data_IF_833336294958
#
_entry.id   IF_833336294958
#
_cell.length_a   1.000
_cell.length_b   1.000
_cell.length_c   1.000
_cell.angle_alpha   90.00
_cell.angle_beta   90.00
_cell.angle_gamma   90.00
#
_symmetry.space_group_name_H-M   'P 1'
#
loop_
_entity.id
_entity.type
_entity.pdbx_description
1 polymer ?
#
# COMPACT_ATOMS: atom_id res chain seq x y z
N UNK A 1 -18.87 -1.94 -20.43
CA UNK A 1 -18.26 -1.10 -19.56
C UNK A 1 -17.14 -2.20 -18.77
N UNK A 2 -16.66 -1.20 -18.30
CA UNK A 2 -15.67 -1.74 -18.00
C UNK A 2 -14.79 -1.00 -16.47
N UNK A 3 -15.30 -2.01 -15.39
CA UNK A 3 -14.53 -1.43 -13.82
C UNK A 3 -13.20 -2.13 -13.88
N UNK A 4 -12.33 -1.42 -12.43
CA UNK A 4 -11.24 -1.95 -12.12
C UNK A 4 -12.05 -2.09 -10.63
N UNK A 5 -11.16 -3.66 -10.22
CA UNK A 5 -11.36 -3.46 -8.79
C UNK A 5 -10.09 -2.44 -7.79
N UNK A 6 -10.58 -1.94 -6.96
CA UNK A 6 -9.56 -1.30 -6.13
C UNK A 6 -9.86 -1.51 -4.71
N UNK A 7 -8.26 -1.62 -3.85
CA UNK A 7 -8.42 -1.82 -2.91
C UNK A 7 -7.82 -0.95 -1.78
N UNK A 8 -8.13 -0.34 -0.99
CA UNK A 8 -7.86 0.87 0.44
C UNK A 8 -7.83 0.24 1.33
N UNK A 9 -8.46 1.83 1.84
CA UNK A 9 -9.02 1.54 3.25
C UNK A 9 -10.41 2.57 3.13
N UNK A 10 -11.66 2.38 3.43
CA UNK A 10 -12.53 2.78 3.46
C UNK A 10 -12.64 3.92 5.08
N UNK A 11 -12.78 4.84 5.27
CA UNK A 11 -12.52 6.51 6.15
C UNK A 11 -13.53 6.86 6.59
N UNK A 12 -15.10 6.55 5.71
CA UNK A 12 -16.16 7.33 6.43
C UNK A 12 -16.68 6.96 7.55
N UNK A 13 -17.99 7.28 7.59
CA UNK A 13 -18.36 7.03 8.82
C UNK A 13 -18.57 5.11 9.15
N UNK A 14 -18.26 4.61 10.14
CA UNK A 14 -18.36 3.67 10.57
C UNK A 14 -19.61 3.81 12.23
N UNK A 15 -20.69 2.64 11.95
CA UNK A 15 -21.23 2.92 12.61
C UNK A 15 -20.74 2.16 14.46
N UNK A 16 -21.45 2.65 15.21
CA UNK A 16 -21.05 2.14 16.54
C UNK A 16 -21.14 0.73 16.99
N UNK A 17 -22.47 0.29 16.41
CA UNK A 17 -22.83 -1.17 16.01
C UNK A 17 -22.47 -2.25 14.90
N UNK A 18 -21.74 -1.40 14.01
CA UNK A 18 -20.70 -2.06 12.81
C UNK A 18 -20.26 -2.85 13.78
N UNK A 19 -20.22 -4.19 13.14
CA UNK A 19 -17.87 -5.06 13.26
C UNK A 19 -17.25 -4.24 13.63
N UNK A 20 -17.11 -3.91 12.59
CA UNK A 20 -16.16 -2.78 12.55
C UNK A 20 -15.73 -1.32 13.04
N UNK A 21 -16.58 -1.22 14.67
CA UNK A 21 -16.63 0.00 14.94
C UNK A 21 -15.25 -0.23 15.99
N UNK A 22 -14.61 -0.84 16.31
CA UNK A 22 -13.42 -1.44 16.83
C UNK A 22 -12.00 -1.41 16.10
N UNK A 23 -12.44 -0.76 14.79
CA UNK A 23 -11.36 -0.80 13.75
C UNK A 23 -11.12 0.25 13.22
N UNK A 24 -11.56 1.56 13.65
CA UNK A 24 -11.44 2.95 13.16
C UNK A 24 -10.51 3.10 12.43
N UNK A 25 -9.05 2.88 12.97
CA UNK A 25 -7.70 3.04 12.03
C UNK A 25 -7.36 2.28 10.88
N UNK A 26 -8.38 0.71 10.48
CA UNK A 26 -7.68 -0.18 9.68
C UNK A 26 -8.62 -0.64 8.61
N UNK A 27 -10.05 -0.30 8.78
CA UNK A 27 -10.90 -0.83 7.70
C UNK A 27 -10.54 -0.89 6.62
N UNK A 28 -9.63 -2.03 6.11
CA UNK A 28 -9.55 -2.29 4.28
C UNK A 28 -10.87 -2.79 3.66
N UNK A 29 -10.98 -2.30 2.85
CA UNK A 29 -12.24 -2.29 1.84
C UNK A 29 -11.62 -2.02 0.28
N UNK A 30 -12.74 -2.55 -0.25
CA UNK A 30 -12.33 -2.89 -2.08
C UNK A 30 -13.68 -2.45 -2.54
N UNK A 31 -13.67 -1.77 -3.80
CA UNK A 31 -14.73 -1.41 -4.32
C UNK A 31 -14.18 -1.66 -5.87
N UNK A 32 -15.26 -1.15 -6.78
CA UNK A 32 -14.87 -0.88 -8.42
C UNK A 32 -14.58 0.38 -9.20
N UNK A 33 -14.28 1.31 -9.66
CA UNK A 33 -14.05 2.27 -10.24
C UNK A 33 -14.07 2.02 -11.62
N UNK A 34 -14.87 2.56 -12.37
CA UNK A 34 -15.39 2.89 -13.69
C UNK A 34 -14.95 3.56 -14.18
N UNK A 35 -14.51 3.20 -15.78
CA UNK A 35 -13.68 3.71 -16.68
C UNK A 35 -14.76 5.30 -16.98
N UNK A 36 -15.81 5.24 -16.57
CA UNK A 36 -16.68 6.40 -16.73
C UNK A 36 -16.41 7.31 -15.28
N UNK A 37 -15.39 7.39 -14.67
CA UNK A 37 -14.96 8.41 -13.10
C UNK A 37 -16.12 8.11 -12.00
N UNK A 38 -16.91 6.98 -11.65
CA UNK A 38 -17.56 6.78 -10.64
C UNK A 38 -17.35 5.31 -9.97
N UNK A 39 -17.38 5.28 -8.57
CA UNK A 39 -16.94 4.51 -7.36
C UNK A 39 -18.15 3.85 -7.75
N UNK A 40 -18.51 2.35 -6.80
CA UNK A 40 -19.22 1.34 -7.10
C UNK A 40 -19.02 0.58 -5.95
N UNK A 41 -19.47 0.81 -4.33
CA UNK A 41 -19.17 0.26 -3.57
C UNK A 41 -20.66 -0.76 -3.03
N UNK A 42 -20.89 -1.92 -3.28
CA UNK A 42 -21.50 -3.12 -2.94
C UNK A 42 -21.70 -3.41 -1.30
N UNK A 43 -20.84 -3.03 -0.41
CA UNK A 43 -20.43 -3.38 1.06
C UNK A 43 -20.25 -2.56 1.89
N UNK A 44 -20.53 -1.21 1.75
CA UNK A 44 -20.36 0.28 2.08
C UNK A 44 -21.49 -0.07 3.62
N UNK A 45 -22.84 -0.28 3.25
CA UNK A 45 -23.85 -0.31 4.03
C UNK A 45 -23.20 -1.46 5.51
N UNK A 46 -22.18 -2.32 5.37
CA UNK A 46 -21.51 -3.19 6.45
C UNK A 46 -20.74 -2.17 7.58
N UNK A 47 -20.25 -1.25 6.99
CA UNK A 47 -19.48 0.06 7.63
C UNK A 47 -20.88 0.58 8.33
N UNK A 48 -21.62 1.01 8.30
CA UNK A 48 -22.69 1.97 8.07
C UNK A 48 -23.73 1.02 9.28
N UNK A 49 -23.76 -0.11 9.15
CA UNK A 49 -24.65 -1.12 9.58
C UNK A 49 -26.11 -0.98 9.74
N UNK A 50 -26.43 -0.52 7.94
CA UNK A 50 -27.82 -0.18 7.51
C UNK A 50 -28.21 -1.88 6.49
N UNK A 51 -29.44 -1.71 6.06
CA UNK A 51 -30.30 -2.56 4.79
C UNK A 51 -29.03 -2.20 3.83
N UNK A 52 -29.06 -3.20 2.86
CA UNK A 52 -27.75 -3.73 1.79
C UNK A 52 -28.49 -2.50 0.93
N UNK A 53 -27.31 -1.74 0.59
CA UNK A 53 -27.43 -0.91 -1.05
C UNK A 53 -25.89 -0.78 -1.67
N UNK A 54 -26.19 -0.38 -3.35
CA UNK A 54 -24.79 -0.08 -3.53
C UNK A 54 -24.59 1.00 -3.59
N UNK A 55 -23.53 2.08 -2.91
CA UNK A 55 -23.36 3.25 -2.92
C UNK A 55 -22.35 3.40 -4.37
N UNK A 56 -23.00 4.59 -4.83
CA UNK A 56 -21.80 5.29 -6.19
C UNK A 56 -21.78 7.01 -5.68
N UNK A 57 -20.28 6.86 -5.94
CA UNK A 57 -19.98 8.42 -6.15
C UNK A 57 -19.05 8.47 -7.04
N UNK A 58 -18.25 9.72 -7.32
CA UNK A 58 -17.38 9.82 -8.12
C UNK A 58 -16.17 9.56 -7.92
N UNK A 59 -14.85 8.67 -8.32
CA UNK A 59 -14.13 8.69 -8.21
C UNK A 59 -13.15 9.76 -7.07
N UNK A 60 -12.45 9.48 -5.98
CA UNK A 60 -11.74 10.51 -5.39
C UNK A 60 -12.55 10.93 -4.06
N UNK A 61 -13.54 10.66 -4.02
CA UNK A 61 -14.50 10.73 -2.58
C UNK A 61 -13.45 10.06 -1.48
N UNK A 62 -14.14 11.39 -0.24
CA UNK A 62 -13.19 11.68 0.84
C UNK A 62 -13.30 10.40 1.58
N UNK A 63 -14.26 9.52 1.56
CA UNK A 63 -14.66 8.32 2.35
C UNK A 63 -13.59 7.16 2.05
N UNK A 64 -13.11 7.39 0.57
CA UNK A 64 -12.06 6.25 0.07
C UNK A 64 -10.80 7.02 0.16
N UNK A 65 -9.62 5.53 0.73
CA UNK A 65 -8.35 5.97 0.27
C UNK A 65 -7.96 4.65 -0.85
N UNK A 66 -7.80 4.79 -2.08
CA UNK A 66 -7.27 4.22 -2.74
C UNK A 66 -5.84 3.63 -2.45
N UNK A 67 -5.23 2.67 -2.43
CA UNK A 67 -4.55 1.80 -2.29
C UNK A 67 -3.80 2.37 -0.73
N UNK A 68 -5.05 2.71 0.35
CA UNK A 68 -4.47 3.19 1.36
C UNK A 68 -3.01 4.04 1.35
N UNK A 69 -3.26 5.18 0.32
CA UNK A 69 -1.80 6.10 0.30
C UNK A 69 -2.03 7.31 1.15
N UNK A 70 -3.31 7.89 1.62
CA UNK A 70 -3.24 8.83 2.75
C UNK A 70 -2.42 8.13 4.07
N UNK A 71 -3.34 7.07 4.24
CA UNK A 71 -2.73 6.35 5.35
C UNK A 71 -1.38 5.89 5.20
N UNK A 72 -0.83 5.48 4.28
CA UNK A 72 1.03 5.05 4.22
C UNK A 72 1.37 6.74 4.24
N UNK A 73 0.84 7.80 3.64
CA UNK A 73 1.74 9.14 3.96
C UNK A 73 1.86 9.61 5.40
N UNK A 74 0.56 9.37 6.42
CA UNK A 74 0.20 9.63 7.50
C UNK A 74 1.59 8.65 8.19
N UNK A 75 1.41 7.55 7.78
CA UNK A 75 2.37 6.85 8.64
C UNK A 75 3.95 6.87 8.67
N UNK A 76 3.80 7.51 7.32
CA UNK A 76 5.42 7.29 6.41
C UNK A 76 5.77 9.31 6.64
N UNK A 77 4.62 10.12 7.04
CA UNK A 77 4.93 11.27 7.03
C UNK A 77 5.61 11.95 8.27
N UNK A 78 6.10 10.59 9.20
CA UNK A 78 7.16 10.70 10.19
C UNK A 78 8.55 10.06 9.69
N UNK A 79 8.28 10.03 8.36
CA UNK A 79 9.62 9.44 7.90
C UNK A 79 10.35 10.12 6.38
N UNK A 80 10.17 11.18 6.51
CA UNK A 80 11.58 12.11 5.85
C UNK A 80 12.91 11.65 7.14
N UNK A 81 13.31 10.08 7.37
CA UNK A 81 13.91 9.99 8.10
C UNK A 81 15.14 9.08 7.12
N UNK A 82 16.05 9.67 7.50
CA UNK A 82 17.13 9.35 6.78
C UNK A 82 17.55 7.99 6.48
N UNK A 83 17.52 7.35 5.44
CA UNK A 83 18.37 5.85 5.29
C UNK A 83 19.21 5.43 6.61
N UNK A 84 18.30 4.45 7.08
CA UNK A 84 19.03 4.35 8.47
C UNK A 84 20.79 3.03 8.51
N UNK A 85 21.43 3.60 9.15
CA UNK A 85 22.47 3.18 9.16
C UNK A 85 22.37 1.45 8.93
N UNK A 86 23.63 0.81 8.11
CA UNK A 86 23.51 -0.83 8.50
C UNK A 86 23.85 -1.98 9.71
N UNK A 87 23.19 -1.92 10.77
CA UNK A 87 23.89 -2.37 11.99
C UNK A 87 24.45 -3.72 11.83
N UNK A 88 25.71 -4.39 11.55
CA UNK A 88 26.21 -5.36 11.53
C UNK A 88 25.27 -6.80 12.49
N UNK A 89 24.58 -5.92 14.00
CA UNK A 89 24.27 -6.65 15.07
C UNK A 89 22.56 -7.08 14.29
N UNK A 90 22.16 -6.49 13.58
CA UNK A 90 20.77 -6.79 12.96
C UNK A 90 20.45 -8.02 11.61
N UNK A 91 19.46 -8.58 11.43
CA UNK A 91 19.28 -9.50 10.59
C UNK A 91 19.89 -8.97 9.41
N UNK A 92 20.61 -9.47 8.38
CA UNK A 92 20.73 -9.21 7.39
C UNK A 92 20.19 -9.82 6.32
N UNK A 93 19.45 -9.15 5.06
CA UNK A 93 18.86 -9.34 4.82
C UNK A 93 19.35 -9.32 3.17
N UNK A 94 19.23 -10.10 1.89
CA UNK A 94 20.07 -10.42 1.24
C UNK A 94 19.16 -9.70 0.00
N UNK A 95 19.70 -8.58 -0.77
CA UNK A 95 19.21 -7.72 -2.09
C UNK A 95 19.97 -7.77 -3.38
N UNK A 96 19.61 -8.18 -4.28
CA UNK A 96 20.13 -8.06 -5.69
C UNK A 96 19.30 -7.88 -6.99
N UNK A 97 19.76 -7.69 -7.87
CA UNK A 97 19.42 -6.98 -9.13
C UNK A 97 18.08 -5.87 -9.13
N UNK A 98 17.12 -5.69 -9.34
CA UNK A 98 16.19 -4.43 -9.94
C UNK A 98 16.16 -3.99 -8.28
N UNK A 99 15.88 -4.28 -7.62
CA UNK A 99 15.60 -4.06 -6.06
C UNK A 99 16.61 -3.64 -5.46
N UNK A 100 17.86 -4.20 -5.45
CA UNK A 100 18.96 -3.57 -5.14
C UNK A 100 19.31 -1.98 -5.61
N UNK A 101 19.12 -2.20 -7.62
CA UNK A 101 19.35 -0.83 -8.27
C UNK A 101 18.56 0.51 -7.17
N UNK A 102 17.45 0.02 -7.10
CA UNK A 102 15.78 1.28 -6.88
C UNK A 102 16.11 1.17 -5.29
N UNK A 103 16.54 0.37 -4.24
CA UNK A 103 16.86 1.08 -2.63
C UNK A 103 18.32 1.76 -2.86
N UNK A 104 19.23 1.62 -3.78
CA UNK A 104 20.23 2.64 -3.77
C UNK A 104 20.47 4.04 -4.13
N UNK A 105 19.13 4.14 -4.86
CA UNK A 105 18.59 5.50 -6.06
C UNK A 105 17.89 6.41 -4.86
N UNK A 106 16.72 5.02 -4.02
CA UNK A 106 16.11 5.86 -2.80
C UNK A 106 16.85 6.08 -1.82
N UNK A 107 17.49 4.98 -1.35
CA UNK A 107 18.75 5.90 -0.32
C UNK A 107 19.82 6.78 -0.94
N UNK A 108 20.27 6.74 -1.49
CA UNK A 108 20.93 8.20 -2.05
C UNK A 108 22.40 7.11 -2.05
N UNK A 109 22.41 5.75 -2.21
CA UNK A 109 23.54 5.26 -2.26
C UNK A 109 24.93 5.35 -2.85
N UNK A 110 25.89 5.35 -2.53
CA UNK A 110 26.89 5.38 -3.81
C UNK A 110 27.45 4.58 -4.40
N UNK A 111 27.02 2.82 -4.06
CA UNK A 111 27.27 1.96 -4.39
C UNK A 111 25.66 0.56 -4.35
N UNK A 112 25.38 -0.10 -5.25
CA UNK A 112 24.39 -1.11 -4.96
C UNK A 112 24.94 -2.04 -3.64
N UNK A 113 23.57 -2.19 -2.94
CA UNK A 113 24.38 -2.78 -2.04
C UNK A 113 23.58 -4.38 -1.96
N UNK A 114 24.61 -5.66 -1.50
CA UNK A 114 24.14 -6.98 -1.68
C UNK A 114 23.41 -7.24 -0.93
N UNK A 115 23.43 -6.61 0.57
CA UNK A 115 22.36 -6.62 1.64
C UNK A 115 22.09 -5.53 2.31
N UNK A 116 20.98 -5.65 3.19
CA UNK A 116 20.51 -4.13 3.80
C UNK A 116 20.20 -5.03 5.25
N UNK A 117 20.38 -3.90 6.27
CA UNK A 117 19.71 -4.52 7.39
C UNK A 117 18.39 -4.48 7.71
N UNK A 118 17.55 -5.10 8.92
CA UNK A 118 15.95 -5.20 8.91
C UNK A 118 15.69 -3.54 9.07
N UNK A 119 16.20 -2.78 9.88
CA UNK A 119 15.99 -1.02 9.95
C UNK A 119 15.59 -0.83 8.25
N UNK A 120 16.67 -1.01 7.49
CA UNK A 120 16.70 -0.56 6.24
C UNK A 120 15.57 -1.10 5.29
N UNK A 121 15.39 -2.94 5.18
CA UNK A 121 14.24 -3.03 4.72
C UNK A 121 12.92 -2.67 5.62
N UNK A 122 13.03 -2.73 6.95
CA UNK A 122 11.12 -1.86 7.02
C UNK A 122 11.35 -0.31 6.56
N UNK A 123 12.79 0.25 6.37
CA UNK A 123 12.02 1.65 5.77
C UNK A 123 11.73 2.07 4.19
N UNK A 124 12.21 0.44 3.33
CA UNK A 124 11.69 0.69 2.52
C UNK A 124 10.53 -0.12 2.09
N UNK A 125 9.73 -0.84 3.07
CA UNK A 125 8.46 -1.40 3.24
C UNK A 125 7.82 -0.26 3.66
N UNK A 126 8.04 0.49 3.81
CA UNK A 126 7.34 1.62 4.51
C UNK A 126 7.04 2.94 3.86
N UNK A 127 8.26 2.91 2.92
CA UNK A 127 8.65 4.20 1.63
C UNK A 127 7.36 4.82 1.04
N UNK A 128 7.32 5.78 0.49
CA UNK A 128 5.88 6.72 0.38
C UNK A 128 5.83 6.25 -1.00
N UNK A 129 5.45 5.40 -1.28
CA UNK A 129 5.05 4.46 -2.90
C UNK A 129 4.78 5.49 -3.91
N UNK A 130 4.02 6.85 -3.52
CA UNK A 130 3.43 7.57 -4.32
C UNK A 130 5.41 8.05 -5.85
N UNK A 131 5.83 7.83 -5.10
CA UNK A 131 7.34 8.27 -5.67
C UNK A 131 8.09 7.34 -6.38
N UNK A 132 7.27 6.23 -6.69
CA UNK A 132 8.08 5.12 -7.37
C UNK A 132 6.64 4.78 -9.06
N UNK A 133 7.68 4.16 -9.69
CA UNK A 133 6.86 3.62 -11.07
C UNK A 133 5.84 2.26 -10.13
N UNK A 134 5.16 1.72 -11.09
CA UNK A 134 4.34 0.79 -10.58
C UNK A 134 4.76 -0.63 -10.70
N UNK A 135 5.85 -0.81 -12.00
CA UNK A 135 7.10 -1.62 -12.48
C UNK A 135 7.81 -1.77 -11.15
N UNK A 136 8.37 -0.58 -10.35
CA UNK A 136 9.52 -0.27 -9.11
C UNK A 136 9.27 -0.93 -7.90
N UNK A 137 7.82 -0.48 -7.72
CA UNK A 137 6.86 -1.08 -6.55
C UNK A 137 6.77 -2.45 -6.85
N UNK A 138 6.63 -2.89 -7.79
CA UNK A 138 6.37 -4.67 -7.59
C UNK A 138 7.56 -5.53 -7.60
N UNK A 139 8.74 -4.73 -8.32
CA UNK A 139 10.35 -5.11 -7.98
C UNK A 139 10.27 -5.32 -6.12
N UNK A 140 10.49 -3.49 -5.71
CA UNK A 140 10.38 -4.12 -4.50
C UNK A 140 9.80 -4.68 -3.57
N UNK A 141 8.34 -5.28 -3.68
CA UNK A 141 7.07 -5.72 -2.95
C UNK A 141 7.59 -7.21 -3.19
N UNK A 142 8.04 -7.61 -4.70
CA UNK A 142 8.61 -9.10 -4.41
C UNK A 142 9.55 -9.48 -3.38
N UNK A 143 10.85 -8.46 -3.67
CA UNK A 143 11.78 -8.54 -2.75
C UNK A 143 11.56 -8.66 -0.96
N UNK A 144 10.48 -7.87 -0.91
CA UNK A 144 10.02 -7.77 0.69
C UNK A 144 9.35 -8.88 0.64
N UNK A 145 8.67 -9.46 0.38
CA UNK A 145 8.21 -10.80 0.12
C UNK A 145 8.89 -12.10 0.31
N UNK A 146 9.48 -12.22 -0.43
CA UNK A 146 10.87 -12.94 -0.57
C UNK A 146 11.45 -13.24 0.32
N UNK A 147 11.48 -12.40 1.02
CA UNK A 147 12.59 -12.21 2.49
C UNK A 147 11.24 -12.19 3.75
N UNK A 148 9.97 -12.52 3.34
CA UNK A 148 8.82 -12.86 4.47
C UNK A 148 8.85 -11.06 5.16
N UNK A 149 9.02 -10.55 4.68
CA UNK A 149 8.86 -9.10 5.03
C UNK A 149 7.52 -8.63 4.67
N UNK A 150 6.52 -8.24 6.02
CA UNK A 150 5.47 -7.31 5.66
C UNK A 150 5.32 -5.76 4.99
N UNK A 151 5.27 -5.71 3.74
CA UNK A 151 5.29 -4.16 3.33
C UNK A 151 3.52 -3.67 3.36
N UNK A 152 3.86 -2.57 3.76
CA UNK A 152 2.26 -1.51 3.27
C UNK A 152 2.30 -1.08 1.71
N UNK A 153 2.82 -2.16 1.01
CA UNK A 153 2.29 -1.83 -0.44
C UNK A 153 0.97 -2.48 -0.76
N UNK A 154 0.44 -1.46 -1.37
CA UNK A 154 -1.00 -1.89 -1.51
C UNK A 154 -1.29 -2.89 -2.38
N UNK A 155 -2.47 -3.82 -2.55
CA UNK A 155 -2.65 -5.03 -2.90
C UNK A 155 -2.77 -4.74 -4.41
N UNK A 156 -3.32 -3.44 -4.97
CA UNK A 156 -4.10 -3.06 -6.20
C UNK A 156 -2.43 -3.26 -7.33
N UNK A 157 -1.03 -2.72 -6.86
CA UNK A 157 0.04 -2.95 -7.20
C UNK A 157 0.80 -3.77 -7.17
N UNK A 158 0.20 -5.31 -6.58
CA UNK A 158 0.54 -6.24 -6.47
C UNK A 158 0.29 -7.38 -7.62
N UNK A 159 -1.27 -7.02 -8.17
CA UNK A 159 -1.64 -7.50 -9.28
C UNK A 159 -2.05 -6.50 -10.64
N UNK A 160 -1.27 -5.50 -10.66
CA UNK A 160 -0.68 -4.82 -12.34
C UNK A 160 -0.08 -5.52 -13.06
N UNK A 161 0.73 -6.49 -11.90
CA UNK A 161 1.76 -7.29 -13.35
C UNK A 161 1.07 -8.81 -13.26
N UNK A 162 -0.16 -8.97 -12.95
CA UNK A 162 -1.01 -10.15 -13.47
C UNK A 162 -1.91 -10.14 -14.19
N UNK A 163 -2.25 -8.88 -15.00
CA UNK A 163 -2.34 -8.68 -15.98
C UNK A 163 -2.17 -9.53 -17.65
N UNK A 164 -2.50 -10.73 -18.17
CA UNK A 164 -2.74 -11.61 -19.01
C UNK A 164 -1.50 -11.75 -20.06
N UNK A 165 -0.90 -12.52 -19.72
CA UNK A 165 -0.42 -13.72 -20.80
C UNK A 165 -2.27 -14.43 -20.95
#
# INVERSE_FOLDING_TARGET
>A
MSGKAVYGKYKGYIAPTSMFSDSVVFARHGWIESSSGAIFDATRWVFEDVEPYVFVAEIGHEDYDPSSLEFSKRVSGSLTRPFPENSPNEKQIPIDGDAAMIVAELAGLESIPNVVGFAQAMWVAIYPYDQLSEDDLSKIHQWLMTNKLNALIPVDFINATKKCT
#
